data_IF_240514238579
#
_entry.id   IF_240514238579
#
_cell.length_a   1.000
_cell.length_b   1.000
_cell.length_c   1.000
_cell.angle_alpha   90.00
_cell.angle_beta   90.00
_cell.angle_gamma   90.00
#
_symmetry.space_group_name_H-M   'P 1'
#
loop_
_entity.id
_entity.type
_entity.pdbx_description
1 polymer ?
#
# COMPACT_ATOMS: atom_id res chain seq x y z
N UNK A 1 -21.88 9.52 -4.25
CA UNK A 1 -22.42 10.05 -2.86
C UNK A 1 -22.04 8.79 -1.63
N UNK A 2 -21.47 9.44 -0.57
CA UNK A 2 -21.85 8.40 0.59
C UNK A 2 -22.57 8.09 1.17
N UNK A 3 -23.45 7.12 1.67
CA UNK A 3 -24.74 6.95 2.71
C UNK A 3 -23.92 6.75 4.46
N UNK A 4 -24.68 7.11 5.06
CA UNK A 4 -24.84 6.68 6.88
C UNK A 4 -25.92 6.09 7.20
N UNK A 5 -25.62 4.88 7.84
CA UNK A 5 -26.39 4.24 8.29
C UNK A 5 -26.02 3.76 9.88
N UNK A 6 -27.07 4.84 10.93
CA UNK A 6 -26.76 4.48 12.21
C UNK A 6 -27.23 3.61 12.79
N UNK A 7 -26.63 2.67 13.35
CA UNK A 7 -27.17 1.74 14.42
C UNK A 7 -27.85 2.67 15.86
N UNK A 8 -29.12 2.45 15.77
CA UNK A 8 -30.16 2.76 16.79
C UNK A 8 -30.27 1.92 17.88
N UNK A 9 -29.84 0.90 18.12
CA UNK A 9 -30.12 -0.41 18.87
C UNK A 9 -28.85 -0.44 19.54
N UNK A 10 -28.49 -2.01 19.73
CA UNK A 10 -27.30 -1.88 20.80
C UNK A 10 -26.30 -3.10 19.98
N UNK A 11 -25.21 -3.44 20.83
CA UNK A 11 -24.25 -4.27 20.17
C UNK A 11 -24.82 -5.20 20.29
N UNK A 12 -25.94 -5.97 21.08
CA UNK A 12 -25.95 -7.13 20.30
C UNK A 12 -27.60 -7.58 19.61
N UNK A 13 -28.28 -6.02 19.71
CA UNK A 13 -29.46 -6.27 18.29
C UNK A 13 -28.91 -4.99 17.81
N UNK A 14 -28.00 -5.00 16.94
CA UNK A 14 -28.45 -3.63 16.14
C UNK A 14 -29.60 -3.34 15.46
N UNK A 15 -30.02 -2.08 15.04
CA UNK A 15 -30.86 -1.64 13.96
C UNK A 15 -30.53 -0.27 13.78
N UNK A 16 -30.52 -0.76 12.02
CA UNK A 16 -30.15 -0.27 11.14
C UNK A 16 -31.38 1.01 9.96
N UNK A 17 -32.49 1.23 10.96
CA UNK A 17 -33.47 1.62 10.36
C UNK A 17 -33.42 2.99 9.29
N UNK A 18 -32.30 3.91 9.76
CA UNK A 18 -32.76 5.05 9.34
C UNK A 18 -31.19 5.26 8.12
N UNK A 19 -31.20 6.07 7.32
CA UNK A 19 -30.25 6.06 6.31
C UNK A 19 -30.03 7.35 6.25
N UNK A 20 -28.96 8.09 6.28
CA UNK A 20 -28.73 9.19 6.05
C UNK A 20 -28.23 9.25 4.67
N UNK A 21 -28.49 9.74 3.21
CA UNK A 21 -28.21 9.77 2.16
C UNK A 21 -27.53 11.15 1.92
N UNK A 22 -26.07 11.13 1.01
CA UNK A 22 -25.41 11.72 0.91
C UNK A 22 -24.71 12.51 2.18
N UNK A 23 -23.86 11.88 3.02
CA UNK A 23 -23.41 11.85 4.65
C UNK A 23 -22.36 12.63 4.09
N UNK A 24 -22.66 13.86 4.44
CA UNK A 24 -21.93 15.36 4.70
C UNK A 24 -21.42 16.40 3.59
N UNK A 25 -22.71 15.59 2.39
CA UNK A 25 -22.67 16.61 1.28
C UNK A 25 -21.23 16.02 0.25
N UNK A 26 -20.52 15.02 0.90
CA UNK A 26 -19.74 14.60 -0.46
C UNK A 26 -19.99 14.12 -1.57
N UNK A 27 -19.68 14.70 -2.37
CA UNK A 27 -19.69 14.20 -4.05
C UNK A 27 -17.86 13.65 -4.55
N UNK A 28 -17.55 12.94 -5.22
CA UNK A 28 -16.10 12.70 -5.16
C UNK A 28 -16.49 11.98 -6.85
N UNK A 29 -17.60 11.98 -7.09
CA UNK A 29 -18.11 11.77 -8.70
C UNK A 29 -17.22 12.55 -9.72
N UNK A 30 -16.49 11.44 -10.61
CA UNK A 30 -15.93 11.75 -11.87
C UNK A 30 -17.01 12.47 -12.78
N UNK A 31 -17.04 13.54 -13.32
CA UNK A 31 -18.17 14.16 -14.31
C UNK A 31 -18.12 13.34 -15.79
N UNK A 32 -17.01 12.63 -16.27
CA UNK A 32 -17.04 12.38 -17.28
C UNK A 32 -17.46 11.25 -17.10
N UNK A 33 -17.59 10.44 -16.22
CA UNK A 33 -17.84 8.60 -16.16
C UNK A 33 -19.06 8.44 -15.24
N UNK A 34 -19.68 9.68 -14.56
CA UNK A 34 -20.85 9.49 -13.85
C UNK A 34 -20.49 8.43 -12.90
N UNK A 35 -19.02 8.16 -12.12
CA UNK A 35 -19.11 7.43 -10.92
C UNK A 35 -17.61 7.69 -9.77
N UNK A 36 -17.76 8.01 -9.16
CA UNK A 36 -17.10 8.31 -7.73
C UNK A 36 -16.31 7.23 -7.66
N UNK A 37 -16.95 5.99 -7.16
CA UNK A 37 -15.77 4.68 -7.01
C UNK A 37 -15.53 5.02 -5.03
N UNK A 38 -16.39 5.59 -4.66
CA UNK A 38 -16.28 6.14 -3.34
C UNK A 38 -16.03 4.95 -2.20
N UNK A 39 -14.61 5.11 -1.01
CA UNK A 39 -14.54 3.80 -0.68
C UNK A 39 -13.77 4.49 0.70
N UNK A 40 -14.93 4.68 1.25
CA UNK A 40 -15.15 6.02 2.78
C UNK A 40 -14.45 4.94 3.68
N UNK A 41 -13.50 4.87 4.26
CA UNK A 41 -12.89 4.71 5.98
C UNK A 41 -12.69 5.71 7.17
N UNK A 42 -13.48 5.88 8.06
CA UNK A 42 -13.19 6.56 9.79
C UNK A 42 -11.86 6.06 10.22
N UNK A 43 -11.02 7.49 10.18
CA UNK A 43 -10.08 7.20 11.40
C UNK A 43 -10.63 8.11 12.54
N UNK A 44 -10.56 7.43 13.98
CA UNK A 44 -10.36 8.27 15.51
C UNK A 44 -8.82 8.84 15.40
N UNK A 45 -8.73 10.14 15.29
CA UNK A 45 -7.96 10.78 15.51
C UNK A 45 -8.15 11.89 17.02
N UNK A 46 -7.64 10.75 18.09
CA UNK A 46 -7.70 11.57 19.44
C UNK A 46 -9.18 11.40 19.72
N UNK A 47 -10.16 10.91 19.78
CA UNK A 47 -11.47 10.90 20.16
C UNK A 47 -12.07 12.14 18.68
N UNK A 48 -11.96 12.47 17.47
CA UNK A 48 -12.03 13.19 16.56
C UNK A 48 -11.76 12.34 15.38
N UNK A 49 -13.36 12.14 14.78
CA UNK A 49 -13.31 11.52 13.60
C UNK A 49 -13.01 11.68 12.65
N UNK A 50 -12.15 11.48 11.18
CA UNK A 50 -11.60 12.11 10.23
C UNK A 50 -12.27 10.75 9.12
N UNK A 51 -12.86 10.90 8.19
CA UNK A 51 -13.65 10.46 7.13
C UNK A 51 -12.23 10.64 6.00
N UNK A 52 -11.72 9.30 5.35
CA UNK A 52 -10.75 9.18 4.33
C UNK A 52 -12.03 8.53 3.35
N UNK A 53 -11.99 9.04 1.80
CA UNK A 53 -11.97 8.24 0.92
C UNK A 53 -11.37 8.11 -0.13
N UNK A 54 -11.06 7.21 -0.91
CA UNK A 54 -10.80 7.08 -2.49
C UNK A 54 -11.71 7.40 -3.34
N UNK A 55 -10.94 7.31 -4.38
CA UNK A 55 -12.10 7.89 -5.49
C UNK A 55 -11.84 6.80 -6.96
N UNK A 56 -12.59 7.05 -7.94
CA UNK A 56 -12.52 6.18 -9.36
C UNK A 56 -10.60 7.13 -10.00
N UNK A 57 -10.66 8.26 -9.55
CA UNK A 57 -8.91 8.68 -10.25
C UNK A 57 -7.77 8.36 -9.52
N UNK A 58 -8.09 7.89 -8.01
CA UNK A 58 -6.93 7.35 -7.21
C UNK A 58 -6.57 8.21 -6.09
N UNK A 59 -6.85 9.36 -6.46
CA UNK A 59 -7.17 10.56 -5.50
C UNK A 59 -7.37 10.01 -3.75
N UNK A 60 -7.16 10.24 -2.90
CA UNK A 60 -7.40 10.36 -1.33
C UNK A 60 -8.10 11.42 -0.93
N UNK A 61 -9.04 11.67 -0.89
CA UNK A 61 -9.83 13.03 -0.26
C UNK A 61 -10.28 12.96 1.44
N UNK A 62 -10.29 13.65 1.89
CA UNK A 62 -10.12 13.62 3.37
C UNK A 62 -11.05 14.88 3.79
N UNK A 63 -12.35 14.20 4.61
CA UNK A 63 -13.17 15.13 5.37
C UNK A 63 -13.08 15.30 6.68
N UNK A 64 -13.34 16.49 7.77
CA UNK A 64 -13.65 16.47 9.24
C UNK A 64 -14.67 17.18 9.68
N UNK A 65 -14.59 17.47 10.38
CA UNK A 65 -15.80 17.98 10.97
C UNK A 65 -17.22 17.25 11.11
N UNK A 66 -17.16 15.88 11.55
CA UNK A 66 -18.13 14.70 11.34
C UNK A 66 -18.65 14.97 12.94
N UNK A 67 -17.58 14.74 13.96
CA UNK A 67 -18.45 15.01 15.55
C UNK A 67 -19.18 16.05 15.85
N UNK A 68 -20.88 15.56 16.18
CA UNK A 68 -21.75 16.32 16.68
C UNK A 68 -21.93 16.70 15.04
N UNK A 69 -21.77 16.50 13.76
CA UNK A 69 -22.52 17.24 12.40
C UNK A 69 -22.88 16.35 11.55
N UNK A 70 -23.66 15.14 12.10
CA UNK A 70 -23.83 13.52 11.34
C UNK A 70 -25.00 14.25 9.89
N UNK A 71 -25.41 15.19 10.16
CA UNK A 71 -26.90 15.93 9.52
C UNK A 71 -26.39 17.03 8.66
N UNK A 72 -25.08 17.50 9.05
CA UNK A 72 -24.76 18.16 8.32
C UNK A 72 -23.43 18.42 6.92
N UNK A 73 -22.76 18.94 6.76
CA UNK A 73 -21.88 19.70 5.48
C UNK A 73 -20.35 19.17 5.98
N UNK A 74 -19.50 18.27 5.55
CA UNK A 74 -18.19 18.37 6.10
C UNK A 74 -17.41 18.97 5.10
N UNK A 75 -16.20 19.38 6.28
CA UNK A 75 -15.21 20.26 5.33
C UNK A 75 -13.92 19.60 4.77
N UNK A 76 -14.15 19.60 3.62
CA UNK A 76 -13.35 19.15 2.63
C UNK A 76 -11.71 19.55 2.90
N UNK A 77 -10.78 19.09 2.94
CA UNK A 77 -9.54 19.21 3.48
C UNK A 77 -9.29 18.94 1.47
N UNK A 78 -8.60 19.49 1.02
CA UNK A 78 -7.88 19.18 -0.70
C UNK A 78 -7.23 17.60 -0.35
N UNK A 79 -7.34 16.87 -1.76
CA UNK A 79 -6.90 15.57 -1.84
C UNK A 79 -5.86 15.59 -1.11
N UNK A 80 -5.12 14.67 -0.53
CA UNK A 80 -4.31 14.52 -0.01
C UNK A 80 -3.31 13.88 -1.15
N UNK A 81 -1.87 14.98 -1.16
CA UNK A 81 -1.03 14.44 -2.57
C UNK A 81 -0.78 12.79 -2.94
N UNK A 82 -1.48 12.12 -2.64
CA UNK A 82 -1.47 11.07 -2.71
C UNK A 82 -2.20 10.10 -4.28
N UNK A 83 -2.16 9.85 -4.63
CA UNK A 83 -2.52 9.36 -6.16
C UNK A 83 -1.99 8.45 -7.09
N UNK A 84 -2.96 7.11 -6.36
CA UNK A 84 -2.19 5.52 -6.28
C UNK A 84 -2.65 4.80 -7.20
N UNK A 85 -3.13 5.01 -8.51
CA UNK A 85 -3.52 4.61 -9.85
C UNK A 85 -5.36 4.71 -9.34
N UNK A 86 -5.67 4.45 -10.40
CA UNK A 86 -7.46 3.94 -10.45
C UNK A 86 -8.28 3.24 -10.12
N UNK A 87 -9.52 3.50 -9.21
CA UNK A 87 -10.25 3.00 -8.42
C UNK A 87 -9.34 2.74 -7.03
N UNK A 88 -9.04 3.39 -6.49
CA UNK A 88 -8.36 3.58 -5.17
C UNK A 88 -9.23 3.23 -3.85
N UNK A 89 -8.84 2.29 -2.80
CA UNK A 89 -9.46 2.01 -1.55
C UNK A 89 -8.12 2.15 -0.53
N UNK A 90 -8.52 2.95 0.67
CA UNK A 90 -7.71 2.93 1.64
C UNK A 90 -8.36 2.43 2.94
N UNK A 91 -7.42 1.86 3.49
CA UNK A 91 -7.21 1.52 5.02
C UNK A 91 -6.75 2.31 5.95
N UNK A 92 -6.79 2.53 7.01
CA UNK A 92 -5.96 3.49 7.96
C UNK A 92 -6.33 3.13 9.06
N UNK A 93 -4.46 3.06 9.43
CA UNK A 93 -4.20 2.59 11.12
C UNK A 93 -2.46 3.39 11.01
N UNK A 94 -3.11 3.52 12.32
CA UNK A 94 -1.60 3.94 13.31
C UNK A 94 -0.75 2.56 13.18
N UNK A 95 0.36 2.43 12.41
CA UNK A 95 0.97 1.19 12.31
C UNK A 95 2.33 1.17 13.25
N UNK A 96 2.69 2.51 13.13
CA UNK A 96 3.82 2.32 13.93
C UNK A 96 3.91 2.87 14.70
N UNK A 97 2.84 3.24 15.80
CA UNK A 97 2.69 3.63 17.00
C UNK A 97 2.81 5.24 17.15
N UNK A 98 3.32 6.04 16.21
CA UNK A 98 3.26 7.43 16.35
C UNK A 98 2.35 8.45 16.77
N UNK A 99 1.02 7.86 16.54
CA UNK A 99 -0.26 8.49 16.85
C UNK A 99 -1.02 9.50 15.82
N UNK A 100 -0.13 8.64 14.53
CA UNK A 100 -0.35 9.73 12.96
C UNK A 100 -1.62 8.32 12.39
N UNK A 101 -2.13 8.98 11.16
CA UNK A 101 -3.01 8.14 10.17
C UNK A 101 -1.43 7.65 9.13
N UNK A 102 -1.23 6.09 9.05
CA UNK A 102 -0.43 5.04 8.12
C UNK A 102 -1.72 4.73 7.25
N UNK A 103 -1.70 4.92 6.02
CA UNK A 103 -2.56 4.23 4.71
C UNK A 103 -1.95 3.36 4.42
N UNK A 104 -3.08 2.22 3.47
CA UNK A 104 -2.61 0.92 3.10
C UNK A 104 -3.65 1.26 1.99
N UNK A 105 -3.13 1.46 0.58
CA UNK A 105 -3.93 1.44 -0.37
C UNK A 105 -3.76 0.63 -2.03
N UNK A 106 -4.96 0.29 -2.02
CA UNK A 106 -4.88 -0.90 -3.04
C UNK A 106 -5.66 -0.03 -4.22
N UNK A 107 -5.43 -0.56 -5.48
CA UNK A 107 -6.04 -0.06 -6.72
C UNK A 107 -5.90 -1.09 -7.89
N UNK A 108 -7.02 -0.33 -8.61
CA UNK A 108 -7.48 -1.52 -9.96
C UNK A 108 -5.98 -2.00 -10.45
N UNK A 109 -4.89 -1.45 -10.72
CA UNK A 109 -3.75 -2.19 -11.15
C UNK A 109 -2.50 -3.23 -10.64
N UNK A 110 -3.59 -3.19 -9.08
CA UNK A 110 -3.27 -4.04 -8.46
C UNK A 110 -2.12 -3.70 -7.39
N UNK A 111 -1.75 -4.63 -6.10
CA UNK A 111 -0.66 -4.26 -5.44
C UNK A 111 -1.88 -3.86 -3.69
N UNK A 112 -0.40 -3.38 -3.28
CA UNK A 112 -1.00 -2.51 -2.01
C UNK A 112 0.65 -1.59 -2.25
N UNK A 113 0.00 -0.15 -1.47
CA UNK A 113 1.23 0.81 -0.99
C UNK A 113 0.89 0.98 0.24
N UNK A 114 1.94 1.35 0.40
CA UNK A 114 2.14 1.90 2.42
C UNK A 114 2.64 3.25 2.54
N UNK A 115 1.94 4.28 2.84
CA UNK A 115 1.79 5.77 3.09
C UNK A 115 1.91 6.16 4.86
N UNK A 116 3.17 6.86 5.41
CA UNK A 116 2.64 6.99 6.43
C UNK A 116 2.86 8.42 6.90
N UNK A 117 1.89 9.07 7.70
CA UNK A 117 2.21 10.51 7.74
C UNK A 117 3.12 11.03 8.48
N UNK A 118 3.98 10.35 8.85
CA UNK A 118 5.29 11.02 9.12
C UNK A 118 6.52 10.97 8.18
N UNK A 119 5.94 12.41 7.72
CA UNK A 119 7.14 12.93 7.10
C UNK A 119 8.49 12.83 6.93
N UNK A 120 9.41 11.65 8.41
CA UNK A 120 10.76 11.26 8.14
C UNK A 120 10.89 10.09 8.36
N UNK A 121 9.76 9.67 7.54
CA UNK A 121 10.32 7.80 7.52
C UNK A 121 9.45 7.40 6.21
N UNK A 122 9.42 8.16 5.67
CA UNK A 122 8.40 7.61 4.07
C UNK A 122 8.83 9.08 3.01
N UNK A 123 10.10 8.46 2.87
CA UNK A 123 10.25 7.92 1.51
C UNK A 123 9.36 6.37 1.51
N UNK A 124 8.13 6.15 0.82
CA UNK A 124 7.87 6.20 -0.39
C UNK A 124 9.22 5.24 -1.54
N UNK A 125 9.85 4.85 -0.44
CA UNK A 125 11.00 5.06 -1.44
C UNK A 125 10.38 4.93 -3.12
N UNK A 126 10.61 6.01 -3.93
CA UNK A 126 10.52 5.74 -5.40
C UNK A 126 11.83 4.65 -5.32
N UNK A 127 11.31 3.93 -5.68
CA UNK A 127 11.73 2.57 -6.08
C UNK A 127 12.70 3.40 -7.45
N UNK A 128 14.30 3.68 -6.95
CA UNK A 128 14.89 4.69 -8.28
C UNK A 128 14.75 3.16 -9.50
N UNK A 129 14.14 3.16 -10.21
CA UNK A 129 14.35 2.60 -11.32
C UNK A 129 15.71 2.38 -11.76
N UNK A 130 16.72 3.31 -11.43
CA UNK A 130 18.40 4.09 -11.47
C UNK A 130 19.05 2.26 -10.66
N UNK A 131 18.02 1.58 -9.84
CA UNK A 131 19.00 0.81 -9.28
C UNK A 131 18.34 -0.60 -9.51
N UNK A 132 17.36 -0.95 -9.99
CA UNK A 132 16.68 -2.05 -10.83
C UNK A 132 17.82 -3.35 -10.29
N UNK A 133 17.74 -3.92 -9.58
CA UNK A 133 18.76 -5.37 -9.55
C UNK A 133 18.19 -6.44 -10.67
N UNK A 134 18.88 -6.19 -11.31
CA UNK A 134 18.50 -7.23 -13.00
C UNK A 134 19.09 -8.34 -12.53
N UNK A 135 18.38 -9.59 -12.32
CA UNK A 135 18.46 -10.63 -12.25
C UNK A 135 17.98 -11.43 -13.24
N UNK A 136 19.03 -12.58 -13.93
CA UNK A 136 18.72 -13.11 -15.17
C UNK A 136 19.50 -14.65 -15.22
N UNK A 137 19.54 -15.28 -15.79
CA UNK A 137 17.58 -15.56 -16.05
C UNK A 137 16.94 -16.11 -15.18
N UNK A 138 15.61 -15.93 -15.17
CA UNK A 138 14.28 -15.66 -14.45
C UNK A 138 13.43 -16.64 -15.08
N UNK A 139 13.03 -17.98 -15.05
CA UNK A 139 13.59 -18.98 -14.43
C UNK A 139 15.31 -19.34 -15.04
N UNK A 140 16.20 -19.75 -13.50
CA UNK A 140 17.45 -20.25 -14.31
C UNK A 140 17.71 -22.06 -13.27
N UNK A 141 18.72 -22.19 -14.21
CA UNK A 141 19.14 -23.75 -13.76
C UNK A 141 20.71 -24.00 -12.90
N UNK A 142 21.09 -23.05 -13.78
CA UNK A 142 22.77 -23.94 -13.42
C UNK A 142 23.64 -22.41 -12.94
N UNK A 143 22.67 -20.82 -13.16
CA UNK A 143 23.89 -19.81 -13.12
C UNK A 143 22.97 -18.74 -13.12
N UNK A 144 23.14 -17.97 -12.30
CA UNK A 144 22.26 -16.52 -11.93
C UNK A 144 23.06 -15.46 -11.99
N UNK A 145 22.82 -14.65 -13.13
CA UNK A 145 23.38 -13.38 -13.17
C UNK A 145 22.86 -12.30 -12.30
N UNK A 146 23.48 -11.50 -11.22
CA UNK A 146 23.07 -10.21 -11.04
C UNK A 146 24.03 -8.74 -11.10
N UNK A 147 23.07 -8.05 -11.84
CA UNK A 147 23.52 -7.23 -12.65
C UNK A 147 23.19 -5.37 -11.61
N UNK A 148 24.12 -4.49 -12.14
CA UNK A 148 23.50 -3.68 -11.27
C UNK A 148 25.05 -3.11 -10.30
N UNK A 149 24.96 -1.44 -10.81
CA UNK A 149 25.86 -0.83 -9.61
C UNK A 149 25.34 -1.11 -8.09
N UNK A 150 24.96 -1.51 -7.30
CA UNK A 150 24.39 -2.25 -6.29
C UNK A 150 26.35 -3.36 -5.53
N UNK A 151 26.27 -2.78 -4.57
CA UNK A 151 26.97 -3.73 -4.22
C UNK A 151 27.30 -4.39 -3.01
N UNK A 152 27.87 -5.07 -2.30
CA UNK A 152 27.39 -5.37 -1.19
C UNK A 152 27.14 -7.23 -0.46
N UNK A 153 26.66 -7.56 0.59
CA UNK A 153 26.26 -9.22 0.86
C UNK A 153 25.02 -9.26 0.38
N UNK A 154 25.31 -10.28 -0.45
CA UNK A 154 23.84 -11.22 -1.73
C UNK A 154 23.79 -12.00 -0.53
N UNK A 155 22.30 -12.64 -0.55
CA UNK A 155 21.38 -13.68 0.43
C UNK A 155 20.67 -14.22 -0.05
N UNK A 156 20.75 -15.11 -0.43
CA UNK A 156 19.58 -16.44 -1.00
C UNK A 156 19.15 -17.01 -0.02
N UNK A 157 17.51 -16.92 0.25
CA UNK A 157 16.82 -17.40 1.19
C UNK A 157 15.56 -18.02 0.58
N UNK A 158 15.10 -19.01 1.08
CA UNK A 158 13.82 -20.08 0.57
C UNK A 158 12.81 -19.00 1.13
N UNK A 159 11.55 -19.80 0.50
CA UNK A 159 10.06 -19.48 1.26
C UNK A 159 10.03 -19.79 2.60
N UNK A 160 11.01 -19.82 3.17
CA UNK A 160 10.41 -20.43 5.22
C UNK A 160 11.63 -19.39 5.65
N UNK A 161 12.41 -18.68 4.74
CA UNK A 161 13.14 -17.64 5.47
C UNK A 161 14.33 -17.94 5.83
N UNK A 162 14.85 -19.49 5.29
CA UNK A 162 15.91 -20.20 5.69
C UNK A 162 16.99 -19.64 4.62
N UNK A 163 18.50 -19.05 5.09
CA UNK A 163 19.28 -18.87 4.30
C UNK A 163 19.95 -20.14 3.32
N UNK A 164 20.13 -20.09 2.18
CA UNK A 164 20.38 -21.16 1.43
C UNK A 164 22.09 -20.72 0.98
N UNK A 165 22.75 -19.62 0.43
CA UNK A 165 23.61 -18.90 -0.16
C UNK A 165 23.89 -17.71 0.73
N UNK A 166 25.10 -17.25 0.98
CA UNK A 166 25.87 -15.87 1.29
C UNK A 166 27.04 -15.86 0.19
N UNK A 167 26.82 -14.52 -0.72
CA UNK A 167 27.80 -13.70 -1.37
C UNK A 167 28.15 -12.99 -1.40
N UNK A 168 29.59 -12.11 -1.74
CA UNK A 168 29.86 -10.83 -1.95
C UNK A 168 29.56 -10.27 -3.29
N UNK A 169 28.94 -9.44 -3.95
CA UNK A 169 28.93 -9.02 -4.84
C UNK A 169 29.84 -7.36 -4.81
N UNK A 170 30.87 -7.64 -5.47
CA UNK A 170 32.30 -6.19 -5.77
C UNK A 170 31.96 -6.46 -6.97
N UNK A 171 31.57 -6.55 -8.46
CA UNK A 171 31.27 -6.16 -9.54
C UNK A 171 30.13 -6.02 -9.96
N UNK A 172 29.87 -5.41 -11.30
CA UNK A 172 28.80 -5.02 -11.73
C UNK A 172 27.44 -6.26 -12.36
N UNK A 173 27.92 -6.70 -12.48
CA UNK A 173 27.92 -8.17 -12.74
C UNK A 173 28.22 -9.13 -11.80
N UNK A 174 27.83 -10.02 -10.87
CA UNK A 174 27.65 -11.14 -10.05
C UNK A 174 26.93 -12.36 -10.57
N UNK A 175 27.98 -13.32 -10.63
CA UNK A 175 27.35 -14.84 -10.75
C UNK A 175 27.25 -15.64 -9.51
N UNK A 176 26.08 -16.32 -9.37
CA UNK A 176 26.00 -17.39 -8.50
C UNK A 176 25.36 -18.76 -9.02
N UNK A 177 26.18 -19.60 -8.65
CA UNK A 177 26.19 -21.08 -9.13
C UNK A 177 24.76 -21.95 -8.21
N UNK A 178 24.23 -22.05 -9.21
CA UNK A 178 22.33 -22.25 -8.39
C UNK A 178 22.61 -24.55 -8.99
N UNK A 179 23.22 -24.41 -9.68
CA UNK A 179 23.14 -26.48 -9.88
C UNK A 179 23.34 -27.29 -8.42
N UNK A 180 23.59 -27.00 -7.02
CA UNK A 180 23.32 -27.79 -6.25
C UNK A 180 22.19 -27.22 -5.03
N UNK A 181 21.81 -26.25 -5.64
CA UNK A 181 20.22 -25.73 -5.22
C UNK A 181 19.11 -26.21 -5.69
N UNK A 182 18.02 -26.91 -4.59
CA UNK A 182 17.35 -27.41 -5.37
C UNK A 182 15.99 -26.72 -5.90
N UNK A 183 15.47 -27.34 -6.97
CA UNK A 183 14.06 -26.56 -7.97
C UNK A 183 13.51 -25.99 -6.93
N UNK A 184 12.62 -24.61 -7.52
CA UNK A 184 11.94 -24.57 -6.15
C UNK A 184 11.95 -22.37 -6.42
N UNK A 185 11.31 -21.73 -5.43
CA UNK A 185 10.94 -20.43 -5.16
C UNK A 185 12.24 -19.82 -4.04
N UNK A 186 12.53 -18.77 -4.94
CA UNK A 186 13.78 -18.16 -3.89
C UNK A 186 13.72 -16.83 -4.09
N UNK A 187 14.57 -15.95 -2.78
CA UNK A 187 14.33 -14.74 -2.83
C UNK A 187 16.07 -14.16 -2.92
N UNK A 188 16.04 -13.52 -3.43
CA UNK A 188 17.34 -12.16 -3.19
C UNK A 188 17.40 -11.09 -2.64
N UNK A 189 18.12 -11.13 -1.36
CA UNK A 189 18.60 -9.74 -1.02
C UNK A 189 20.15 -9.31 -1.57
N UNK A 190 19.80 -7.98 -1.55
CA UNK A 190 21.34 -7.25 -1.76
C UNK A 190 21.06 -6.14 -0.77
N UNK A 191 21.37 -5.76 -0.13
CA UNK A 191 21.55 -4.52 1.01
C UNK A 191 19.70 -4.01 0.77
N UNK A 192 19.15 -3.34 0.64
CA UNK A 192 17.57 -2.75 1.17
C UNK A 192 16.59 -3.77 0.07
N UNK A 193 17.14 -4.21 -1.06
CA UNK A 193 16.46 -4.54 -2.70
C UNK A 193 16.81 -6.12 -2.13
N UNK A 194 15.03 -6.83 -2.35
CA UNK A 194 14.93 -8.25 -2.40
C UNK A 194 13.98 -8.54 -3.93
N UNK A 195 14.27 -9.30 -4.26
CA UNK A 195 14.05 -10.09 -5.63
C UNK A 195 13.72 -11.54 -5.49
N UNK A 196 12.41 -11.85 -5.93
CA UNK A 196 12.09 -13.06 -6.51
C UNK A 196 12.21 -14.29 -7.68
N UNK A 197 13.24 -15.28 -7.27
CA UNK A 197 13.58 -16.24 -8.82
C UNK A 197 13.16 -17.75 -8.45
N UNK A 198 13.12 -18.06 -9.87
CA UNK A 198 13.01 -19.54 -9.79
C UNK A 198 14.16 -20.32 -10.40
N UNK A 199 14.24 -21.64 -9.48
CA UNK A 199 15.42 -22.41 -9.94
C UNK A 199 14.53 -23.42 -10.40
N UNK A 200 14.72 -23.99 -11.35
CA UNK A 200 14.49 -24.96 -12.71
C UNK A 200 15.30 -26.64 -12.24
#
# INVERSE_FOLDING_TARGET
>A
SINYCQNTGNTNNPIFDSIISNFGGIDIENTIISTGYSSPTLFDNNGLFELYSGSFTGEIYKYNNIDNNLAGTFDSISALSISDGSKSRVAIKDINNDQKPDFIIGNYSGGLSLYSSDSSLISATNFDISNELLIYPNPTKYLLNIQGNNYGYVEIFNIYGQTILKSIKSDFTHKINTSKINPGIYFLKLNNSCSKFIIK
#
